data_IF_027820640284
#
_entry.id   IF_027820640284
#
_cell.length_a   1.000
_cell.length_b   1.000
_cell.length_c   1.000
_cell.angle_alpha   90.00
_cell.angle_beta   90.00
_cell.angle_gamma   90.00
#
_symmetry.space_group_name_H-M   'P 1'
#
loop_
_entity.id
_entity.type
_entity.pdbx_description
1 polymer ?
#
# COMPACT_ATOMS: atom_id res chain seq x y z
N UNK A 1 39.50 -1.67 -14.48
CA UNK A 1 39.57 -2.86 -14.73
C UNK A 1 38.35 -3.39 -13.30
N UNK A 2 37.54 -3.18 -14.38
CA UNK A 2 36.06 -3.84 -13.69
C UNK A 2 35.89 -4.97 -13.20
N UNK A 3 35.81 -6.05 -11.98
CA UNK A 3 35.87 -7.44 -11.85
C UNK A 3 34.15 -7.60 -12.57
N UNK A 4 34.38 -8.93 -13.40
CA UNK A 4 32.84 -9.18 -13.64
C UNK A 4 31.98 -10.14 -12.65
N UNK A 5 30.47 -10.01 -13.17
CA UNK A 5 29.85 -10.25 -12.18
C UNK A 5 30.20 -11.55 -11.21
N UNK A 6 30.00 -10.99 -9.92
CA UNK A 6 30.40 -11.72 -8.50
C UNK A 6 29.11 -12.63 -8.57
N UNK A 7 28.79 -13.85 -8.01
CA UNK A 7 27.69 -14.37 -7.34
C UNK A 7 27.15 -13.75 -6.22
N UNK A 8 25.72 -14.44 -6.22
CA UNK A 8 24.61 -13.68 -5.54
C UNK A 8 24.98 -13.27 -3.55
N UNK A 9 25.24 -12.44 -3.33
CA UNK A 9 25.30 -12.07 -1.86
C UNK A 9 26.40 -10.94 -1.32
N UNK A 10 26.40 -9.73 -1.85
CA UNK A 10 27.36 -9.00 -1.47
C UNK A 10 26.13 -7.63 -0.74
N UNK A 11 26.36 -6.94 0.57
CA UNK A 11 26.13 -6.42 1.63
C UNK A 11 25.84 -4.78 1.90
N UNK A 12 26.38 -4.35 0.08
CA UNK A 12 26.55 -3.50 -0.17
C UNK A 12 25.69 -2.67 -1.30
N UNK A 13 24.76 -1.92 -1.08
CA UNK A 13 24.78 -0.90 -2.43
C UNK A 13 25.45 -0.46 -3.56
N UNK A 14 26.20 -1.29 -3.91
CA UNK A 14 27.02 -0.43 -5.42
C UNK A 14 25.86 -0.97 -6.40
N UNK A 15 25.32 0.65 -7.39
CA UNK A 15 25.15 1.02 -8.21
C UNK A 15 25.42 -0.47 -9.85
N UNK A 16 24.78 -1.49 -9.73
CA UNK A 16 25.35 -2.70 -10.80
C UNK A 16 25.14 -2.14 -11.92
N UNK A 17 25.99 -2.50 -12.63
CA UNK A 17 25.82 -2.18 -14.50
C UNK A 17 24.95 -3.67 -14.81
N UNK A 18 23.82 -3.21 -14.84
CA UNK A 18 23.38 -4.65 -14.99
C UNK A 18 22.90 -5.03 -16.71
N UNK A 19 23.43 -3.91 -17.37
CA UNK A 19 23.70 -3.90 -19.52
C UNK A 19 23.70 -5.28 -20.10
N UNK A 20 24.75 -6.46 -19.15
CA UNK A 20 24.19 -7.96 -19.81
C UNK A 20 23.59 -8.48 -19.55
N UNK A 21 22.67 -8.16 -18.36
CA UNK A 21 21.17 -9.23 -18.05
C UNK A 21 20.29 -8.63 -19.23
N UNK A 22 20.18 -7.27 -19.08
CA UNK A 22 19.05 -6.91 -20.25
C UNK A 22 19.77 -6.84 -21.75
N UNK A 23 20.76 -7.14 -21.73
CA UNK A 23 20.91 -6.91 -23.68
C UNK A 23 20.85 -8.74 -23.79
N UNK A 24 20.26 -9.59 -23.37
CA UNK A 24 19.59 -11.07 -23.35
C UNK A 24 18.51 -11.22 -23.82
N UNK A 25 17.44 -9.95 -23.45
CA UNK A 25 16.28 -9.69 -24.23
C UNK A 25 16.33 -8.39 -25.01
N UNK A 26 15.26 -8.28 -26.57
CA UNK A 26 15.01 -6.75 -26.91
C UNK A 26 14.74 -6.00 -25.80
N UNK A 27 15.13 -4.71 -26.17
CA UNK A 27 15.05 -3.66 -24.97
C UNK A 27 13.57 -3.48 -25.26
N UNK A 28 12.99 -3.36 -24.20
CA UNK A 28 11.51 -2.54 -24.81
C UNK A 28 11.81 -1.04 -25.48
N UNK A 29 10.85 -0.50 -26.48
CA UNK A 29 11.82 0.78 -26.79
C UNK A 29 10.83 1.67 -25.72
N UNK A 30 11.96 2.64 -25.20
CA UNK A 30 11.31 3.62 -24.33
C UNK A 30 11.00 4.79 -24.77
N UNK A 31 9.97 5.65 -24.95
CA UNK A 31 9.14 6.53 -25.53
C UNK A 31 10.02 7.54 -24.61
N UNK A 32 10.07 8.99 -25.69
CA UNK A 32 10.71 10.56 -25.50
C UNK A 32 9.24 11.37 -25.00
N UNK A 33 8.02 10.78 -25.30
CA UNK A 33 7.13 11.57 -24.96
C UNK A 33 7.07 12.49 -24.24
N UNK A 34 6.96 13.64 -23.92
CA UNK A 34 6.98 14.59 -22.37
C UNK A 34 5.54 15.56 -22.50
N UNK A 35 5.10 14.93 -23.55
CA UNK A 35 3.30 16.23 -23.64
C UNK A 35 2.28 15.51 -22.47
N UNK A 36 1.94 16.87 -22.22
CA UNK A 36 0.62 15.95 -20.78
C UNK A 36 -0.56 16.96 -21.85
N UNK A 37 -1.44 16.07 -21.64
CA UNK A 37 -3.11 16.05 -21.91
C UNK A 37 -3.77 17.48 -21.42
N UNK A 38 -4.92 17.78 -21.94
CA UNK A 38 -5.20 18.69 -21.28
C UNK A 38 -6.10 18.51 -19.93
N UNK A 39 -6.10 19.61 -18.73
CA UNK A 39 -6.60 18.94 -17.84
C UNK A 39 -7.97 18.56 -17.66
N UNK A 40 -8.37 17.47 -17.01
CA UNK A 40 -9.59 17.00 -17.49
C UNK A 40 -10.90 17.28 -16.40
N UNK A 41 -12.10 16.99 -16.83
CA UNK A 41 -12.86 17.38 -15.26
C UNK A 41 -12.75 16.47 -14.40
N UNK A 42 -12.72 16.81 -13.37
CA UNK A 42 -12.40 16.01 -12.07
C UNK A 42 -13.47 15.72 -11.16
N UNK A 43 -13.09 15.17 -10.60
CA UNK A 43 -14.28 13.89 -8.80
C UNK A 43 -15.82 13.77 -9.93
N UNK A 44 -15.66 13.17 -11.13
CA UNK A 44 -16.35 12.67 -11.73
C UNK A 44 -16.72 10.87 -12.22
N UNK A 45 -17.90 10.44 -11.84
CA UNK A 45 -18.06 9.10 -12.44
C UNK A 45 -19.28 8.80 -13.47
N UNK A 46 -18.66 8.72 -14.28
CA UNK A 46 -19.76 8.68 -15.58
C UNK A 46 -20.19 6.97 -15.93
N UNK A 47 -22.06 7.27 -15.62
CA UNK A 47 -22.45 5.88 -16.06
C UNK A 47 -21.94 6.36 -17.51
N UNK A 48 -21.64 4.49 -17.73
CA UNK A 48 -21.07 4.24 -19.30
C UNK A 48 -20.03 3.19 -19.79
N UNK A 49 -20.06 3.04 -20.57
CA UNK A 49 -18.90 1.72 -21.28
C UNK A 49 -17.51 2.07 -21.35
N UNK A 50 -17.00 1.76 -20.35
CA UNK A 50 -15.32 2.06 -20.60
C UNK A 50 -14.36 1.80 -21.86
N UNK A 51 -14.86 1.09 -22.84
CA UNK A 51 -14.88 1.07 -23.90
C UNK A 51 -14.70 2.18 -24.74
N UNK A 52 -15.54 3.42 -24.35
CA UNK A 52 -15.67 4.56 -25.24
C UNK A 52 -15.27 5.64 -23.61
N UNK A 53 -14.03 5.81 -23.51
CA UNK A 53 -13.49 7.24 -22.89
C UNK A 53 -13.66 8.62 -23.33
N UNK A 54 -13.99 8.54 -24.51
CA UNK A 54 -14.19 9.95 -24.99
C UNK A 54 -14.21 11.76 -24.22
N UNK A 55 -14.64 11.38 -23.03
CA UNK A 55 -14.76 12.74 -22.41
C UNK A 55 -13.92 12.82 -21.36
N UNK A 56 -12.85 11.66 -21.33
CA UNK A 56 -11.16 11.90 -20.96
C UNK A 56 -10.34 12.21 -21.59
N UNK A 57 -9.72 13.08 -21.79
CA UNK A 57 -8.67 13.45 -22.76
C UNK A 57 -7.36 12.53 -22.39
N UNK A 58 -6.79 12.77 -23.81
CA UNK A 58 -5.67 11.95 -23.61
C UNK A 58 -4.54 12.47 -22.51
N UNK A 59 -3.55 11.62 -22.37
CA UNK A 59 -2.62 11.60 -21.68
C UNK A 59 -2.44 12.75 -20.51
N UNK A 60 -4.21 12.80 -19.45
CA UNK A 60 -4.45 13.39 -18.46
C UNK A 60 -4.42 12.97 -16.89
N UNK A 61 -4.39 11.69 -17.43
CA UNK A 61 -4.54 10.79 -16.11
C UNK A 61 -3.04 10.34 -15.11
N UNK A 62 -2.76 10.63 -14.50
CA UNK A 62 -1.49 10.17 -13.56
C UNK A 62 -1.57 8.21 -13.66
N UNK A 63 -2.40 7.80 -12.75
CA UNK A 63 -3.00 6.47 -12.46
C UNK A 63 -4.17 5.80 -12.71
N UNK A 64 -4.20 4.03 -13.40
CA UNK A 64 -5.45 3.82 -13.56
C UNK A 64 -5.00 3.12 -12.50
N UNK A 65 -6.09 2.71 -11.51
CA UNK A 65 -6.34 1.97 -10.23
C UNK A 65 -7.62 0.93 -10.66
N UNK A 66 -7.47 -0.50 -10.90
CA UNK A 66 -9.09 -0.74 -11.00
C UNK A 66 -9.02 -2.57 -10.41
N UNK A 67 -10.58 -3.06 -10.58
CA UNK A 67 -10.49 -4.63 -11.12
C UNK A 67 -11.51 -4.30 -11.51
N UNK A 68 -11.29 -5.28 -12.62
CA UNK A 68 -12.41 -5.69 -13.47
C UNK A 68 -13.32 -6.86 -13.09
N UNK A 69 -14.40 -6.81 -13.82
CA UNK A 69 -15.69 -7.94 -12.93
C UNK A 69 -14.94 -8.98 -13.88
N UNK A 70 -14.59 -10.52 -12.80
CA UNK A 70 -14.21 -11.69 -12.75
C UNK A 70 -15.70 -12.49 -13.47
N UNK A 71 -14.85 -12.98 -14.53
CA UNK A 71 -15.45 -14.50 -15.77
C UNK A 71 -16.06 -15.40 -14.48
N UNK A 72 -16.50 -15.35 -13.01
CA UNK A 72 -16.70 -16.40 -12.33
C UNK A 72 -18.01 -16.90 -12.00
N UNK A 73 -18.66 -16.78 -12.97
CA UNK A 73 -20.14 -17.89 -13.52
C UNK A 73 -21.52 -17.06 -12.27
N UNK A 74 -21.27 -17.05 -11.06
CA UNK A 74 -22.19 -17.19 -10.04
C UNK A 74 -23.37 -15.87 -10.19
N UNK A 75 -23.17 -14.81 -10.82
CA UNK A 75 -24.34 -14.13 -11.00
C UNK A 75 -24.30 -13.54 -12.56
N UNK A 76 -23.43 -13.63 -13.32
CA UNK A 76 -23.00 -13.63 -14.67
C UNK A 76 -23.72 -14.37 -15.48
N UNK A 77 -24.09 -15.53 -15.11
CA UNK A 77 -24.82 -17.01 -15.68
C UNK A 77 -26.15 -16.55 -15.94
N UNK A 78 -26.85 -15.49 -15.05
CA UNK A 78 -28.04 -15.11 -15.19
C UNK A 78 -28.57 -13.84 -16.25
N UNK A 79 -27.61 -13.03 -17.05
CA UNK A 79 -27.22 -11.84 -18.12
C UNK A 79 -26.73 -12.22 -19.12
N UNK A 80 -25.96 -13.07 -19.34
CA UNK A 80 -25.13 -13.40 -20.27
C UNK A 80 -25.45 -13.32 -21.67
N UNK A 81 -25.43 -12.80 -22.21
CA UNK A 81 -25.83 -12.44 -23.26
C UNK A 81 -27.11 -10.99 -23.73
N UNK A 82 -27.05 -10.23 -22.53
CA UNK A 82 -27.72 -9.42 -22.14
C UNK A 82 -27.45 -8.06 -22.47
N UNK A 83 -27.32 -7.25 -23.54
CA UNK A 83 -26.87 -5.67 -23.17
C UNK A 83 -24.71 -5.76 -23.37
N UNK A 84 -24.17 -5.03 -22.21
CA UNK A 84 -22.53 -5.13 -22.49
C UNK A 84 -22.13 -5.96 -22.19
N UNK A 85 -22.50 -7.37 -21.57
CA UNK A 85 -21.88 -8.58 -20.57
C UNK A 85 -21.54 -9.47 -21.88
N UNK A 86 -19.97 -9.46 -22.03
CA UNK A 86 -19.29 -10.90 -22.47
C UNK A 86 -19.95 -11.95 -22.55
N UNK A 87 -20.33 -13.02 -23.79
CA UNK A 87 -20.77 -14.15 -23.74
C UNK A 87 -20.02 -15.23 -23.70
N UNK A 88 -18.49 -15.15 -23.67
CA UNK A 88 -17.34 -16.08 -23.56
C UNK A 88 -16.42 -15.47 -22.96
N UNK A 89 -15.35 -15.95 -22.71
CA UNK A 89 -14.10 -15.79 -22.10
C UNK A 89 -13.29 -14.97 -22.81
N UNK A 90 -13.48 -15.35 -24.41
CA UNK A 90 -12.52 -14.48 -25.43
C UNK A 90 -12.64 -13.44 -25.59
N UNK A 91 -14.49 -13.35 -25.68
CA UNK A 91 -15.13 -11.96 -25.22
C UNK A 91 -14.72 -10.62 -24.45
N UNK A 92 -14.81 -11.72 -23.53
CA UNK A 92 -13.89 -11.03 -22.47
C UNK A 92 -12.87 -10.32 -22.05
N UNK A 93 -12.21 -11.09 -22.57
CA UNK A 93 -10.45 -10.73 -22.94
C UNK A 93 -10.60 -9.44 -23.42
N UNK A 94 -11.03 -9.81 -24.74
CA UNK A 94 -11.43 -8.69 -25.79
C UNK A 94 -11.71 -7.24 -25.30
N UNK A 95 -13.10 -7.63 -24.75
CA UNK A 95 -12.95 -6.13 -23.83
C UNK A 95 -12.18 -5.73 -22.74
N UNK A 96 -11.10 -6.50 -21.97
CA UNK A 96 -10.38 -5.92 -21.10
C UNK A 96 -9.38 -5.17 -21.79
N UNK A 97 -9.33 -5.79 -23.31
CA UNK A 97 -7.88 -5.13 -23.73
C UNK A 97 -8.49 -4.05 -24.77
N UNK A 98 -9.56 -3.81 -24.97
CA UNK A 98 -10.36 -2.86 -24.94
C UNK A 98 -10.26 -1.45 -24.53
N UNK A 99 -11.03 -1.86 -23.02
CA UNK A 99 -11.02 -0.62 -22.11
C UNK A 99 -9.65 -0.46 -21.55
N UNK A 100 -8.32 -1.43 -21.59
CA UNK A 100 -7.23 -1.08 -21.24
C UNK A 100 -6.11 -0.21 -22.26
N UNK A 101 -6.92 -0.14 -23.59
CA UNK A 101 -6.34 0.88 -24.88
C UNK A 101 -6.84 2.02 -24.36
N UNK A 102 -8.17 1.79 -24.18
CA UNK A 102 -8.49 3.48 -23.52
C UNK A 102 -7.93 3.91 -22.53
N UNK A 103 -7.48 3.21 -21.54
CA UNK A 103 -6.69 3.76 -20.43
C UNK A 103 -5.27 3.93 -20.64
N UNK A 104 -4.85 3.64 -21.80
CA UNK A 104 -3.91 3.75 -22.32
C UNK A 104 -3.24 5.35 -23.14
N UNK A 105 -4.53 5.52 -23.33
CA UNK A 105 -4.90 6.63 -24.07
C UNK A 105 -4.50 8.20 -23.48
N UNK A 106 -5.50 7.43 -22.38
CA UNK A 106 -5.69 8.60 -20.90
C UNK A 106 -4.77 8.80 -20.36
N UNK A 107 -3.63 7.76 -20.23
CA UNK A 107 -2.82 8.02 -19.15
C UNK A 107 -1.12 9.08 -19.67
N UNK A 108 -1.21 9.64 -19.29
CA UNK A 108 0.11 10.42 -19.27
C UNK A 108 1.08 9.71 -19.97
N UNK A 109 2.21 10.46 -20.23
CA UNK A 109 3.28 9.28 -20.28
C UNK A 109 3.89 9.20 -19.02
N UNK A 110 4.96 7.66 -19.10
CA UNK A 110 5.20 7.17 -17.96
C UNK A 110 4.12 7.24 -16.78
N UNK A 111 3.33 7.20 -16.58
CA UNK A 111 1.51 6.96 -15.95
C UNK A 111 1.33 5.18 -15.92
N UNK A 112 0.77 5.05 -14.88
CA UNK A 112 0.35 3.55 -14.84
C UNK A 112 -0.43 2.72 -14.64
N UNK A 113 -0.85 1.48 -15.14
CA UNK A 113 -2.34 0.62 -14.80
C UNK A 113 -1.58 -0.08 -14.02
N UNK A 114 -2.70 -0.11 -12.69
CA UNK A 114 -2.38 -0.83 -11.72
C UNK A 114 -3.74 -1.69 -11.46
N UNK A 115 -3.80 -3.61 -11.86
CA UNK A 115 -4.84 -3.99 -12.44
C UNK A 115 -4.90 -4.81 -11.19
N UNK A 116 -5.77 -5.15 -10.36
CA UNK A 116 -6.13 -6.09 -9.70
C UNK A 116 -6.85 -7.25 -10.38
N UNK A 117 -6.75 -8.52 -9.54
CA UNK A 117 -7.06 -9.25 -10.32
C UNK A 117 -7.39 -10.86 -9.74
N UNK A 118 -8.01 -11.43 -9.46
CA UNK A 118 -8.11 -12.77 -8.96
C UNK A 118 -7.95 -14.14 -10.18
N UNK A 119 -7.28 -14.97 -10.03
CA UNK A 119 -7.34 -16.66 -10.65
C UNK A 119 -8.63 -16.91 -10.88
N UNK A 120 -9.37 -17.72 -12.30
CA UNK A 120 -10.50 -17.77 -11.90
C UNK A 120 -10.60 -19.47 -12.32
N UNK A 121 -11.35 -20.34 -11.77
CA UNK A 121 -11.79 -21.52 -11.75
C UNK A 121 -10.75 -22.66 -10.75
N UNK A 122 -11.32 -23.38 -10.76
CA UNK A 122 -9.89 -24.15 -9.84
C UNK A 122 -9.54 -25.64 -11.08
N UNK A 123 -10.54 -26.13 -11.59
CA UNK A 123 -10.88 -27.31 -12.71
C UNK A 123 -12.00 -27.02 -13.66
N UNK A 124 -10.99 -25.94 -15.01
CA UNK A 124 -9.87 -26.06 -15.29
C UNK A 124 -9.53 -24.86 -13.88
N UNK A 125 -8.01 -24.40 -13.72
CA UNK A 125 -7.33 -23.22 -13.14
C UNK A 125 -7.53 -22.26 -14.32
N UNK A 126 -7.86 -21.42 -14.10
CA UNK A 126 -7.15 -20.33 -15.40
C UNK A 126 -6.43 -19.13 -14.67
N UNK A 127 -5.66 -18.57 -15.24
CA UNK A 127 -4.28 -17.88 -14.62
C UNK A 127 -5.39 -16.33 -15.46
N UNK A 128 -6.03 -15.77 -15.15
CA UNK A 128 -6.34 -14.06 -15.12
C UNK A 128 -4.75 -12.87 -15.14
N UNK A 129 -4.47 -13.47 -14.09
CA UNK A 129 -3.03 -12.89 -14.17
C UNK A 129 -2.50 -12.71 -15.43
N UNK A 130 -2.23 -13.93 -15.55
CA UNK A 130 -1.21 -13.96 -17.11
C UNK A 130 -1.92 -13.45 -18.27
N UNK A 131 -2.81 -13.59 -18.21
CA UNK A 131 -3.52 -13.32 -19.69
C UNK A 131 -3.57 -11.84 -19.52
N UNK A 132 -3.92 -10.82 -18.23
CA UNK A 132 -3.77 -9.58 -18.10
C UNK A 132 -2.28 -9.28 -18.63
N UNK A 133 -1.61 -9.86 -17.90
CA UNK A 133 -0.10 -9.75 -18.09
C UNK A 133 -0.04 -9.60 -19.97
N UNK A 134 -0.10 -10.59 -20.78
CA UNK A 134 0.03 -10.58 -21.68
C UNK A 134 -0.89 -9.53 -23.20
N UNK A 135 -1.95 -9.03 -22.22
CA UNK A 135 -2.76 -7.71 -22.83
C UNK A 135 -1.66 -6.23 -22.96
N UNK A 136 -1.75 -6.14 -21.27
CA UNK A 136 -0.43 -5.02 -20.92
C UNK A 136 0.48 -4.89 -21.89
N UNK A 137 1.70 -5.96 -21.97
CA UNK A 137 2.75 -6.25 -22.14
C UNK A 137 2.91 -6.41 -23.80
N UNK A 138 2.31 -7.10 -24.31
CA UNK A 138 2.59 -7.81 -25.71
C UNK A 138 1.43 -7.28 -26.23
N UNK A 139 0.04 -7.28 -26.13
CA UNK A 139 -1.01 -6.61 -27.00
C UNK A 139 -1.02 -4.90 -27.15
N UNK A 140 -0.70 -4.56 -26.09
CA UNK A 140 -0.60 -2.76 -25.63
C UNK A 140 0.95 -2.10 -25.38
N UNK A 141 1.62 -3.28 -25.71
CA UNK A 141 3.31 -2.75 -25.70
C UNK A 141 3.32 -1.90 -24.23
N UNK A 142 3.09 -1.79 -23.22
CA UNK A 142 3.29 -1.29 -22.27
C UNK A 142 4.72 -1.94 -21.12
N UNK A 143 4.91 -0.92 -20.56
CA UNK A 143 6.16 -1.37 -20.09
C UNK A 143 5.96 -1.87 -18.54
N UNK A 144 6.13 -3.39 -18.37
CA UNK A 144 5.76 -3.97 -17.00
C UNK A 144 6.30 -3.79 -16.02
N UNK A 145 6.49 -3.63 -15.18
CA UNK A 145 6.93 -3.33 -13.22
C UNK A 145 7.37 -4.20 -12.53
N UNK A 146 6.21 -5.31 -12.86
CA UNK A 146 6.01 -6.81 -11.90
C UNK A 146 4.39 -6.97 -11.69
N UNK A 147 4.45 -7.77 -10.35
CA UNK A 147 3.51 -7.93 -10.12
C UNK A 147 2.98 -7.78 -8.57
N UNK A 148 2.11 -7.68 -8.00
CA UNK A 148 1.96 -7.65 -6.62
C UNK A 148 1.21 -8.65 -6.19
N UNK A 149 1.37 -9.72 -5.34
CA UNK A 149 0.78 -10.75 -4.53
C UNK A 149 0.25 -10.23 -3.64
N UNK A 150 -1.07 -9.81 -3.83
CA UNK A 150 -2.00 -9.43 -2.62
C UNK A 150 -3.09 -10.47 -1.65
N UNK A 151 -2.06 -10.71 -0.67
CA UNK A 151 -2.66 -11.72 0.44
C UNK A 151 -3.56 -11.11 1.38
N UNK A 152 -4.68 -11.58 0.96
CA UNK A 152 -5.91 -11.20 1.72
C UNK A 152 -6.44 -11.96 3.36
N UNK A 153 -5.64 -12.74 3.66
CA UNK A 153 -5.71 -13.48 4.81
C UNK A 153 -4.51 -14.81 5.11
N UNK A 154 -3.91 -14.70 5.81
CA UNK A 154 -3.00 -15.37 6.34
C UNK A 154 -3.71 -17.02 6.97
N UNK A 155 -3.21 -17.66 6.76
CA UNK A 155 -3.53 -19.54 6.99
C UNK A 155 -4.49 -20.08 6.73
N UNK A 156 -5.51 -21.61 7.01
CA UNK A 156 -6.52 -22.25 6.90
C UNK A 156 -7.55 -21.12 7.04
N UNK A 157 -7.88 -20.62 6.31
CA UNK A 157 -9.41 -20.85 6.35
C UNK A 157 -10.41 -21.64 6.57
N UNK A 158 -11.43 -21.25 6.92
CA UNK A 158 -12.52 -22.97 7.42
C UNK A 158 -13.10 -23.48 6.11
N UNK A 159 -12.38 -22.84 5.04
CA UNK A 159 -12.69 -23.27 3.26
C UNK A 159 -12.44 -24.78 3.45
N UNK A 160 -13.26 -25.45 3.75
CA UNK A 160 -13.40 -27.37 2.89
C UNK A 160 -12.61 -27.42 1.60
N UNK A 161 -12.28 -26.29 0.77
CA UNK A 161 -12.10 -26.84 -0.87
C UNK A 161 -10.61 -27.05 -0.88
N UNK A 162 -10.30 -28.28 -0.56
CA UNK A 162 -8.96 -28.88 -0.79
C UNK A 162 -9.00 -29.72 -1.52
N UNK A 163 -10.33 -29.98 -2.36
CA UNK A 163 -10.09 -31.78 -3.35
C UNK A 163 -10.58 -32.51 -2.49
N UNK A 164 -9.64 -33.41 -2.77
CA UNK A 164 -9.40 -34.57 -1.70
C UNK A 164 -8.20 -34.40 -0.74
N UNK A 165 -9.25 -34.73 0.99
CA UNK A 165 -8.27 -34.24 1.78
C UNK A 165 -7.35 -35.69 2.32
N UNK A 166 -5.92 -35.01 2.63
CA UNK A 166 -5.37 -36.09 3.25
C UNK A 166 -5.26 -36.82 1.79
N UNK A 167 -5.26 -36.94 0.68
CA UNK A 167 -4.87 -37.68 -0.59
C UNK A 167 -4.41 -36.91 -1.41
N UNK A 168 -3.09 -37.53 -2.33
CA UNK A 168 -2.47 -37.04 -3.39
C UNK A 168 -3.54 -36.98 -4.85
N UNK A 169 -4.46 -38.14 -4.93
CA UNK A 169 -5.78 -38.46 -5.88
C UNK A 169 -5.96 -37.15 -6.69
N UNK A 170 -6.23 -36.02 -5.78
CA UNK A 170 -7.05 -34.99 -6.48
C UNK A 170 -6.82 -33.46 -5.30
N UNK A 171 -5.50 -33.22 -4.91
CA UNK A 171 -5.64 -32.37 -4.15
C UNK A 171 -5.85 -30.78 -5.19
N UNK A 172 -6.69 -29.62 -4.52
CA UNK A 172 -6.83 -28.63 -5.24
C UNK A 172 -5.79 -27.43 -4.21
N UNK A 173 -5.06 -26.59 -4.81
CA UNK A 173 -4.79 -25.31 -3.71
C UNK A 173 -5.45 -24.34 -3.65
N UNK A 174 -6.10 -23.46 -2.71
CA UNK A 174 -6.40 -22.45 -1.85
C UNK A 174 -6.23 -21.14 -2.45
N UNK A 175 -7.05 -20.57 -3.28
CA UNK A 175 -6.51 -19.40 -3.60
C UNK A 175 -7.07 -18.41 -2.50
N UNK A 176 -5.71 -18.19 -1.87
CA UNK A 176 -5.53 -16.91 -0.35
C UNK A 176 -4.49 -15.92 -1.08
N UNK A 177 -4.97 -15.24 -2.19
CA UNK A 177 -4.29 -14.38 -3.05
C UNK A 177 -4.79 -13.76 -4.01
N UNK A 178 -4.88 -12.31 -4.29
CA UNK A 178 -4.74 -12.20 -5.86
C UNK A 178 -3.56 -11.36 -6.41
N UNK A 179 -3.77 -10.90 -7.77
CA UNK A 179 -2.74 -10.55 -7.97
C UNK A 179 -2.99 -8.93 -8.48
N UNK A 180 -2.14 -7.97 -8.51
CA UNK A 180 -2.13 -6.17 -9.07
C UNK A 180 -0.96 -6.68 -10.19
N UNK A 181 -1.51 -6.26 -11.17
CA UNK A 181 -0.36 -6.53 -12.30
C UNK A 181 -0.42 -4.71 -12.63
N UNK A 182 1.32 -4.57 -12.70
CA UNK A 182 1.35 -2.69 -13.04
C UNK A 182 2.32 -2.67 -13.93
N UNK A 183 1.88 -1.73 -15.06
CA UNK A 183 3.01 -1.20 -16.17
C UNK A 183 2.79 -0.21 -16.31
N UNK A 184 3.79 0.40 -17.20
CA UNK A 184 3.87 2.23 -17.35
C UNK A 184 3.40 2.05 -18.94
N UNK A 185 3.17 3.42 -19.04
CA UNK A 185 3.57 4.00 -20.45
C UNK A 185 4.19 4.55 -20.96
N UNK A 186 5.14 4.30 -21.89
CA UNK A 186 6.12 4.31 -22.90
C UNK A 186 7.16 4.33 -21.68
N UNK A 187 7.60 4.99 -20.84
CA UNK A 187 8.83 5.17 -20.23
C UNK A 187 8.44 5.18 -18.26
N UNK A 188 9.29 5.07 -17.82
CA UNK A 188 9.57 4.60 -16.09
C UNK A 188 9.44 5.36 -15.13
N UNK A 189 9.93 6.79 -15.52
CA UNK A 189 9.66 8.18 -15.02
C UNK A 189 8.51 9.01 -15.22
N UNK A 190 8.72 10.05 -14.34
CA UNK A 190 7.25 11.18 -14.73
C UNK A 190 8.03 12.20 -15.76
N UNK A 191 7.36 12.54 -16.72
CA UNK A 191 7.05 13.98 -17.16
C UNK A 191 7.05 15.13 -16.44
N UNK A 192 8.26 16.10 -16.65
CA UNK A 192 7.83 17.13 -15.48
C UNK A 192 7.85 17.20 -14.26
N UNK A 193 8.64 16.02 -13.75
CA UNK A 193 9.15 15.65 -12.06
C UNK A 193 10.21 14.95 -12.37
N UNK A 194 11.29 16.13 -11.83
CA UNK A 194 12.92 15.64 -11.70
C UNK A 194 13.43 14.47 -10.29
N UNK A 195 14.17 13.81 -10.61
CA UNK A 195 14.72 12.71 -9.74
C UNK A 195 14.64 13.41 -8.40
N UNK A 196 14.80 14.98 -7.48
CA UNK A 196 14.89 14.89 -6.66
C UNK A 196 13.42 15.78 -5.98
N UNK A 197 12.26 15.59 -6.76
CA UNK A 197 11.35 15.90 -6.67
C UNK A 197 10.83 17.70 -6.69
N UNK A 198 11.42 18.15 -7.75
CA UNK A 198 11.81 19.70 -7.81
C UNK A 198 11.23 19.43 -9.70
N UNK A 199 10.04 19.16 -9.53
CA UNK A 199 8.79 19.30 -11.06
C UNK A 199 7.21 18.96 -10.59
N UNK A 200 6.61 19.76 -11.24
CA UNK A 200 5.28 19.82 -11.15
C UNK A 200 4.97 20.21 -9.75
N UNK A 201 3.41 20.50 -9.82
CA UNK A 201 2.37 20.69 -8.91
C UNK A 201 2.68 19.43 -7.89
N UNK A 202 2.82 18.97 -6.59
CA UNK A 202 2.15 18.15 -5.72
C UNK A 202 3.45 17.58 -5.17
N UNK A 203 3.15 16.68 -3.53
CA UNK A 203 4.13 16.45 -2.90
C UNK A 203 3.86 15.09 -3.58
N UNK A 204 4.95 14.32 -2.92
CA UNK A 204 5.12 12.91 -2.54
C UNK A 204 4.81 12.81 -1.39
N UNK A 205 4.02 11.83 -0.91
CA UNK A 205 2.79 12.00 -0.18
C UNK A 205 3.36 10.48 0.77
N UNK A 206 3.93 9.40 0.65
CA UNK A 206 4.10 7.90 0.81
C UNK A 206 5.46 8.79 1.93
N UNK A 207 5.39 8.25 3.49
CA UNK A 207 6.31 8.16 4.24
C UNK A 207 7.24 7.46 3.88
N UNK A 208 8.77 7.81 4.46
CA UNK A 208 9.88 6.70 4.24
C UNK A 208 9.47 5.07 4.48
N UNK A 209 9.10 4.97 5.57
CA UNK A 209 9.21 3.74 6.39
C UNK A 209 7.65 2.99 6.16
N UNK A 210 6.72 3.41 5.37
CA UNK A 210 5.65 2.83 4.16
C UNK A 210 6.28 2.83 2.90
N UNK A 211 6.65 3.76 2.12
CA UNK A 211 7.65 3.28 1.10
C UNK A 211 8.28 1.87 1.00
N UNK A 212 9.11 2.08 2.17
CA UNK A 212 10.13 0.66 2.30
C UNK A 212 9.26 -0.65 2.06
N UNK A 213 7.93 -0.54 2.84
CA UNK A 213 6.95 -1.68 2.58
C UNK A 213 6.17 -1.86 1.72
N UNK A 214 5.96 -0.67 1.05
CA UNK A 214 4.98 -0.89 -0.24
C UNK A 214 5.35 -0.94 -1.59
N UNK A 215 6.87 -0.96 -1.61
CA UNK A 215 7.68 -1.29 -2.47
C UNK A 215 8.31 -2.83 -2.30
N UNK A 216 7.72 -3.87 -1.54
CA UNK A 216 7.55 -5.17 -1.53
C UNK A 216 6.66 -5.60 -2.36
N UNK A 217 6.73 -7.25 -2.86
CA UNK A 217 5.97 -7.82 -3.72
C UNK A 217 4.93 -8.56 -3.26
N UNK A 218 4.36 -8.35 -1.65
CA UNK A 218 3.40 -9.01 -1.14
C UNK A 218 3.17 -8.06 -0.23
N UNK A 219 1.53 -8.38 -0.76
CA UNK A 219 0.95 -7.10 0.32
C UNK A 219 -0.48 -7.95 1.44
N UNK A 220 -0.25 -7.31 2.35
CA UNK A 220 -1.06 -8.12 3.53
C UNK A 220 -1.92 -6.92 3.47
N UNK A 221 -3.45 -7.22 2.82
CA UNK A 221 -4.26 -6.40 3.61
C UNK A 221 -5.32 -7.50 3.35
N UNK A 222 -6.47 -6.80 4.56
CA UNK A 222 -7.28 -8.04 4.66
C UNK A 222 -8.40 -7.29 3.80
N UNK A 223 -9.66 -8.32 3.20
CA UNK A 223 -10.57 -8.05 2.42
C UNK A 223 -11.32 -7.89 2.88
N UNK A 224 -12.56 -6.90 2.09
CA UNK A 224 -13.18 -5.95 2.67
C UNK A 224 -14.89 -6.39 2.88
N UNK A 225 -15.62 -6.43 3.67
CA UNK A 225 -17.06 -7.31 3.55
C UNK A 225 -18.10 -6.75 2.81
N UNK A 226 -18.22 -7.41 2.07
CA UNK A 226 -19.27 -7.54 0.79
C UNK A 226 -20.30 -6.79 0.96
N UNK A 227 -21.13 -7.25 2.04
CA UNK A 227 -22.24 -6.93 2.49
C UNK A 227 -22.67 -5.88 3.70
N UNK A 228 -21.35 -5.48 3.63
CA UNK A 228 -21.12 -4.15 4.49
C UNK A 228 -21.00 -2.30 3.17
N UNK A 229 -20.21 -3.30 2.57
CA UNK A 229 -20.21 -2.21 1.10
C UNK A 229 -21.29 -2.13 -0.12
N UNK A 230 -22.14 -3.04 -0.06
CA UNK A 230 -23.03 -3.46 -0.93
C UNK A 230 -22.65 -3.53 -2.16
N UNK A 231 -21.76 -4.38 -2.46
CA UNK A 231 -21.15 -4.64 -3.78
C UNK A 231 -20.59 -6.16 -3.59
N UNK A 232 -20.90 -6.94 -4.64
CA UNK A 232 -20.61 -8.57 -4.36
C UNK A 232 -19.03 -8.79 -4.49
N UNK A 233 -18.17 -7.81 -5.10
CA UNK A 233 -16.76 -8.19 -5.10
C UNK A 233 -15.60 -7.09 -4.99
N UNK A 234 -16.09 -6.17 -3.86
CA UNK A 234 -14.89 -4.56 -3.72
C UNK A 234 -13.40 -5.03 -3.51
N UNK A 235 -12.69 -4.51 -4.10
CA UNK A 235 -11.28 -4.37 -3.57
C UNK A 235 -11.30 -3.38 -2.78
N UNK A 236 -10.17 -3.76 -1.29
CA UNK A 236 -10.54 -3.06 -0.39
C UNK A 236 -9.42 -1.32 -0.95
N UNK A 237 -10.31 -0.53 -0.30
CA UNK A 237 -10.08 1.00 0.02
C UNK A 237 -8.17 1.12 0.30
N UNK A 238 -7.98 0.25 1.36
CA UNK A 238 -6.38 0.50 1.36
C UNK A 238 -5.38 -0.44 0.78
N UNK A 239 -5.67 -1.14 -0.50
CA UNK A 239 -5.38 -1.30 -1.87
C UNK A 239 -4.82 -0.51 -2.44
N UNK A 240 -6.09 0.39 -3.18
CA UNK A 240 -6.01 1.41 -4.02
C UNK A 240 -5.32 2.23 -2.99
N UNK A 241 -5.20 3.24 -2.05
CA UNK A 241 -4.25 3.84 -1.44
C UNK A 241 -3.07 3.47 -1.52
N UNK A 242 -2.94 2.44 -1.33
CA UNK A 242 -1.35 2.33 -1.60
C UNK A 242 -0.82 2.32 -2.78
N UNK A 243 -1.35 2.30 -3.83
CA UNK A 243 -1.27 2.26 -5.76
C UNK A 243 -1.12 3.47 -5.71
N UNK A 244 -1.92 4.55 -5.01
CA UNK A 244 -1.83 6.20 -5.11
C UNK A 244 -0.68 6.68 -4.55
N UNK A 245 -0.77 6.37 -3.30
CA UNK A 245 0.83 6.68 -2.70
C UNK A 245 2.12 6.49 -3.83
N UNK A 246 2.11 5.07 -3.75
CA UNK A 246 3.47 5.09 -4.79
C UNK A 246 3.31 5.34 -5.95
N UNK A 247 2.32 5.97 -6.51
CA UNK A 247 2.56 5.63 -8.20
C UNK A 247 1.95 7.21 -8.45
N UNK A 248 1.74 8.54 -7.56
CA UNK A 248 1.32 9.50 -7.83
C UNK A 248 1.64 10.59 -6.68
N UNK A 249 1.78 11.73 -7.19
CA UNK A 249 1.35 12.75 -6.61
C UNK A 249 0.25 13.26 -5.60
N UNK A 250 0.38 14.33 -4.83
CA UNK A 250 -0.87 14.94 -4.37
C UNK A 250 -1.38 15.95 -5.62
N UNK A 251 -2.85 15.85 -5.46
CA UNK A 251 -3.42 16.83 -6.53
C UNK A 251 -3.36 15.83 -7.91
N UNK A 252 -2.74 14.73 -8.51
CA UNK A 252 -2.68 14.04 -9.16
C UNK A 252 -4.17 13.73 -9.49
N UNK A 253 -4.59 13.25 -10.68
CA UNK A 253 -5.90 12.70 -11.70
C UNK A 253 -5.62 10.83 -11.55
N UNK A 254 -6.56 10.21 -10.75
CA UNK A 254 -6.54 8.65 -11.06
C UNK A 254 -8.11 8.24 -11.70
N UNK A 255 -8.01 7.29 -12.39
CA UNK A 255 -8.82 6.65 -13.08
C UNK A 255 -9.22 5.39 -12.74
N UNK A 256 -10.60 5.06 -12.49
CA UNK A 256 -11.29 3.59 -12.36
C UNK A 256 -12.10 3.58 -13.72
N UNK A 257 -11.82 2.67 -14.61
CA UNK A 257 -12.98 2.22 -15.44
C UNK A 257 -14.13 1.21 -15.17
N UNK A 258 -13.75 0.52 -13.63
CA UNK A 258 -14.54 -0.02 -13.68
C UNK A 258 -15.02 0.39 -12.13
N UNK A 259 -15.82 1.82 -11.91
CA UNK A 259 -15.74 1.97 -10.18
C UNK A 259 -16.63 1.06 -9.58
N UNK A 260 -17.67 0.53 -10.01
CA UNK A 260 -18.38 -0.23 -9.28
C UNK A 260 -18.75 0.69 -7.94
N UNK A 261 -18.50 0.16 -6.81
CA UNK A 261 -18.52 0.75 -5.34
C UNK A 261 -18.39 2.07 -4.79
N UNK A 262 -17.69 2.72 -5.65
CA UNK A 262 -16.12 4.02 -5.31
C UNK A 262 -15.49 3.53 -4.69
N UNK A 263 -14.63 2.37 -4.71
CA UNK A 263 -13.32 2.16 -3.84
C UNK A 263 -11.98 2.81 -4.27
N UNK A 264 -12.20 2.96 -5.35
CA UNK A 264 -11.02 4.04 -6.31
C UNK A 264 -11.07 5.49 -6.22
N UNK A 265 -12.54 6.24 -6.02
CA UNK A 265 -13.22 7.40 -5.96
C UNK A 265 -12.90 7.77 -4.22
N UNK A 266 -13.08 6.74 -3.61
CA UNK A 266 -12.85 6.98 -2.00
C UNK A 266 -11.39 7.07 -1.70
N UNK A 267 -10.61 6.25 -1.95
CA UNK A 267 -9.22 6.65 -1.93
C UNK A 267 -8.72 7.63 -2.28
N UNK A 268 -8.88 8.34 -3.49
CA UNK A 268 -8.28 9.58 -4.05
C UNK A 268 -8.63 10.33 -3.32
N UNK A 269 -10.21 10.56 -2.51
CA UNK A 269 -10.61 12.03 -2.20
C UNK A 269 -9.74 11.77 -0.66
N UNK A 270 -9.55 10.71 0.25
CA UNK A 270 -8.72 10.55 1.25
C UNK A 270 -7.25 10.74 1.22
N UNK A 271 -6.62 10.25 0.12
CA UNK A 271 -5.01 10.93 -0.39
C UNK A 271 -4.91 11.67 -0.89
N UNK A 272 -5.95 12.83 -1.29
CA UNK A 272 -5.84 14.31 -1.60
C UNK A 272 -5.65 14.11 -3.23
N UNK A 273 -6.18 13.13 -4.01
CA UNK A 273 -6.05 13.20 -5.65
C UNK A 273 -7.23 13.07 -6.12
N UNK A 274 -7.62 13.64 -7.23
CA UNK A 274 -8.83 13.95 -7.69
C UNK A 274 -9.27 12.52 -8.52
N UNK A 275 -10.44 12.32 -8.98
CA UNK A 275 -10.91 11.03 -9.78
C UNK A 275 -11.42 11.02 -10.69
N UNK A 276 -11.38 10.32 -11.58
CA UNK A 276 -12.55 9.86 -13.12
C UNK A 276 -13.29 8.00 -13.16
N UNK A 277 -14.01 8.09 -13.01
CA UNK A 277 -14.71 7.01 -12.82
C UNK A 277 -15.58 6.04 -14.11
N UNK A 278 -15.67 5.53 -14.49
CA UNK A 278 -16.98 4.61 -15.04
C UNK A 278 -17.85 3.38 -14.59
N UNK A 279 -18.83 3.18 -14.64
CA UNK A 279 -19.78 1.85 -14.72
C UNK A 279 -20.73 2.15 -15.22
N UNK A 280 -21.09 0.63 -15.86
CA UNK A 280 -22.26 1.02 -16.44
C UNK A 280 -23.91 0.95 -15.70
N UNK A 281 -23.60 0.68 -14.77
CA UNK A 281 -24.90 0.17 -13.60
C UNK A 281 -24.83 1.42 -13.23
N UNK A 282 -26.15 2.56 -13.65
CA UNK A 282 -26.51 3.64 -12.84
C UNK A 282 -27.23 2.94 -11.36
N UNK A 283 -27.24 2.48 -10.53
CA UNK A 283 -27.24 2.12 -8.96
C UNK A 283 -25.74 1.99 -8.40
N UNK A 284 -24.75 1.48 -9.06
CA UNK A 284 -23.78 1.51 -8.58
C UNK A 284 -22.73 2.88 -8.72
N UNK A 285 -22.89 3.50 -9.46
CA UNK A 285 -22.33 5.22 -10.22
C UNK A 285 -23.52 6.25 -9.12
N UNK A 286 -24.17 5.95 -8.72
CA UNK A 286 -25.31 6.72 -7.81
C UNK A 286 -24.52 6.50 -6.04
N UNK A 287 -24.36 5.00 -5.75
CA UNK A 287 -23.76 4.66 -4.33
C UNK A 287 -22.66 5.24 -4.60
N UNK A 288 -21.38 5.17 -5.58
CA UNK A 288 -20.00 5.42 -5.37
C UNK A 288 -20.37 7.08 -4.83
N UNK A 289 -21.49 8.17 -5.83
CA UNK A 289 -21.01 9.11 -5.58
C UNK A 289 -21.54 9.31 -4.19
N UNK A 290 -22.80 8.70 -4.09
CA UNK A 290 -23.10 9.35 -2.41
C UNK A 290 -22.21 8.91 -1.42
N UNK A 291 -21.54 7.93 -1.86
CA UNK A 291 -20.39 7.57 -0.78
C UNK A 291 -19.02 8.18 -0.30
N UNK A 292 -18.62 8.75 -1.61
CA UNK A 292 -17.83 10.38 -1.70
C UNK A 292 -17.98 10.90 -1.18
N UNK A 293 -19.71 11.55 -1.64
CA UNK A 293 -19.98 13.14 -1.14
C UNK A 293 -20.33 12.92 0.63
N UNK A 294 -20.14 11.47 1.35
CA UNK A 294 -20.87 10.99 2.56
C UNK A 294 -19.36 11.61 3.64
N UNK A 295 -18.48 11.52 2.77
CA UNK A 295 -16.80 11.88 3.44
C UNK A 295 -16.82 12.97 3.45
N UNK A 296 -16.55 13.22 5.19
CA UNK A 296 -16.14 14.60 5.66
C UNK A 296 -15.08 15.05 5.04
N UNK A 297 -14.45 16.75 4.82
CA UNK A 297 -13.40 16.61 4.55
C UNK A 297 -12.33 16.31 6.13
N UNK A 298 -11.88 15.90 5.25
CA UNK A 298 -10.23 15.16 6.19
C UNK A 298 -9.42 15.31 6.06
N UNK A 299 -9.03 16.36 7.08
CA UNK A 299 -7.26 16.88 6.92
C UNK A 299 -6.13 15.77 6.19
N UNK A 300 -5.22 15.72 5.37
CA UNK A 300 -4.62 15.04 5.03
C UNK A 300 -3.86 14.09 6.46
N UNK A 301 -3.69 13.10 6.55
CA UNK A 301 -3.39 12.70 7.81
C UNK A 301 -1.90 12.60 7.74
N UNK A 302 -1.84 12.61 9.35
CA UNK A 302 0.24 13.14 9.83
C UNK A 302 0.94 11.87 8.68
N UNK A 303 1.70 12.56 7.99
CA UNK A 303 2.66 11.68 6.82
C UNK A 303 4.24 11.42 7.50
N UNK A 304 3.91 12.23 8.53
CA UNK A 304 5.62 12.03 9.39
C UNK A 304 5.64 10.48 9.42
N UNK A 305 6.89 9.85 9.03
CA UNK A 305 7.64 9.04 9.86
C UNK A 305 7.12 9.13 11.57
N UNK A 306 7.53 7.50 12.17
CA UNK A 306 7.50 7.63 13.71
C UNK A 306 8.55 7.90 14.00
N UNK A 307 9.89 7.91 13.66
CA UNK A 307 10.52 9.12 13.87
C UNK A 307 10.87 9.79 13.55
N UNK A 308 10.61 10.35 12.81
CA UNK A 308 9.86 12.25 12.63
C UNK A 308 9.33 12.44 13.88
N UNK A 309 8.05 11.67 13.86
CA UNK A 309 6.77 11.91 15.15
C UNK A 309 7.72 12.22 16.32
N UNK A 310 8.49 11.24 16.83
CA UNK A 310 9.28 10.51 17.78
C UNK A 310 10.03 11.83 18.06
N UNK A 311 10.78 12.36 17.07
CA UNK A 311 12.01 13.74 17.36
C UNK A 311 11.11 14.78 17.94
N UNK A 312 10.09 15.01 17.03
CA UNK A 312 9.51 15.96 17.46
C UNK A 312 8.86 16.01 18.70
N UNK A 313 8.26 15.29 18.99
CA UNK A 313 7.71 15.20 21.07
C UNK A 313 8.73 15.32 21.60
N UNK A 314 9.98 14.28 21.67
CA UNK A 314 10.78 14.00 22.46
C UNK A 314 11.95 16.01 22.28
N UNK A 315 11.88 16.45 21.41
CA UNK A 315 12.21 18.10 21.09
C UNK A 315 11.27 18.78 21.89
N UNK A 316 10.28 18.23 21.38
CA UNK A 316 8.90 19.81 22.73
C UNK A 316 9.06 19.46 24.12
N UNK A 317 9.25 18.05 24.27
CA UNK A 317 9.33 17.55 26.03
C UNK A 317 10.88 17.53 26.35
N UNK A 318 11.96 18.78 25.92
CA UNK A 318 13.47 19.49 26.50
C UNK A 318 14.64 17.94 26.12
N UNK A 319 13.89 17.08 25.11
CA UNK A 319 15.33 16.17 24.77
C UNK A 319 16.43 16.29 24.02
N UNK A 320 17.50 17.47 24.46
CA UNK A 320 18.04 17.84 23.46
C UNK A 320 19.27 17.04 22.56
N UNK A 321 19.90 15.88 23.62
CA UNK A 321 20.83 15.19 23.39
C UNK A 321 20.10 13.75 22.84
N UNK A 322 20.09 13.34 21.63
CA UNK A 322 19.69 11.79 20.99
C UNK A 322 20.67 11.16 20.42
N UNK A 323 21.42 9.96 21.49
CA UNK A 323 21.87 9.54 21.17
C UNK A 323 21.79 7.90 20.19
N UNK A 324 21.65 7.99 18.79
CA UNK A 324 20.90 6.68 17.75
C UNK A 324 21.17 5.59 18.10
N UNK A 325 20.59 4.59 17.61
CA UNK A 325 20.51 2.80 18.29
C UNK A 325 21.49 2.77 19.15
N UNK A 326 21.36 2.70 20.51
CA UNK A 326 22.68 2.48 21.30
C UNK A 326 22.54 1.14 21.96
N UNK A 327 23.88 0.53 21.81
CA UNK A 327 23.61 -0.99 21.76
C UNK A 327 24.01 -0.80 23.59
N UNK A 328 22.43 -1.29 24.28
CA UNK A 328 22.73 -1.53 25.85
C UNK A 328 23.02 -2.61 26.35
N UNK A 329 22.82 -3.96 25.86
CA UNK A 329 22.98 -5.34 26.03
C UNK A 329 23.58 -6.01 25.06
N UNK A 330 24.25 -7.32 24.79
CA UNK A 330 24.39 -7.64 23.74
C UNK A 330 23.21 -8.37 23.30
N UNK A 331 23.20 -7.96 21.66
CA UNK A 331 22.11 -7.97 20.60
C UNK A 331 20.87 -7.27 20.97
N UNK A 332 21.01 -5.99 21.56
CA UNK A 332 20.13 -5.11 22.32
C UNK A 332 20.23 -3.77 21.59
N UNK A 333 19.91 -3.18 21.04
CA UNK A 333 19.78 -1.58 20.45
C UNK A 333 18.43 -1.02 20.87
N UNK A 334 18.24 0.03 21.21
CA UNK A 334 17.24 0.45 21.38
C UNK A 334 17.17 1.93 20.12
N UNK A 335 15.91 2.35 20.08
CA UNK A 335 16.18 3.47 18.70
C UNK A 335 16.90 4.63 19.23
N UNK A 336 16.57 5.33 20.28
CA UNK A 336 17.10 6.26 20.90
C UNK A 336 17.72 6.52 22.21
N UNK A 337 18.32 6.91 22.89
CA UNK A 337 18.75 7.51 24.23
C UNK A 337 18.93 8.83 24.75
N UNK A 338 17.22 9.59 25.11
CA UNK A 338 17.77 10.75 24.97
C UNK A 338 17.81 11.54 26.32
N UNK A 339 18.37 12.24 26.50
CA UNK A 339 18.61 12.98 27.43
C UNK A 339 18.50 14.29 27.21
N UNK A 340 18.49 15.34 29.00
CA UNK A 340 17.69 16.97 28.63
C UNK A 340 18.85 17.68 29.44
N UNK A 341 18.89 18.76 29.31
CA UNK A 341 19.45 19.82 29.92
C UNK A 341 19.71 19.42 31.52
N UNK A 342 18.61 18.97 31.91
CA UNK A 342 18.57 19.45 33.63
C UNK A 342 19.49 17.35 34.21
N UNK A 343 20.08 16.79 33.23
CA UNK A 343 20.60 15.68 33.58
C UNK A 343 20.12 14.19 33.81
N UNK A 344 18.36 14.31 33.28
CA UNK A 344 17.58 13.24 32.83
C UNK A 344 17.86 12.53 31.14
N UNK A 345 17.94 11.44 32.14
CA UNK A 345 18.03 10.19 30.31
C UNK A 345 17.54 9.32 30.72
N UNK A 346 16.66 9.23 28.84
CA UNK A 346 15.54 8.25 29.14
C UNK A 346 15.94 7.11 27.73
N UNK A 347 15.27 6.21 28.16
CA UNK A 347 15.44 5.30 26.78
C UNK A 347 14.17 5.09 25.83
N UNK A 348 14.03 5.28 24.52
CA UNK A 348 12.81 5.11 23.99
C UNK A 348 13.23 3.99 22.79
N UNK A 349 12.32 3.51 22.75
CA UNK A 349 12.07 2.72 21.08
C UNK A 349 11.01 2.87 20.65
N UNK A 350 11.07 3.51 19.15
CA UNK A 350 10.27 3.65 18.29
C UNK A 350 9.09 2.24 17.61
N UNK A 351 8.11 2.36 18.03
CA UNK A 351 6.91 1.30 18.21
C UNK A 351 6.53 0.98 16.72
N UNK A 352 6.74 0.14 15.51
CA UNK A 352 6.21 0.15 14.45
C UNK A 352 6.32 1.16 13.50
N UNK A 353 5.37 1.46 12.44
CA UNK A 353 5.30 2.47 11.48
C UNK A 353 3.97 3.24 11.40
N UNK A 354 4.09 4.35 10.95
CA UNK A 354 3.14 5.13 10.47
C UNK A 354 2.55 5.07 9.33
N UNK A 355 1.43 4.17 9.64
CA UNK A 355 0.23 3.78 8.00
C UNK A 355 -1.20 3.72 8.29
N UNK A 356 -1.91 4.21 7.63
CA UNK A 356 -3.50 4.06 7.40
C UNK A 356 -3.89 2.87 7.83
N UNK A 357 -3.86 1.71 7.35
CA UNK A 357 -4.01 0.13 7.43
C UNK A 357 -3.75 -0.30 8.90
N UNK A 358 -2.49 -0.19 9.06
CA UNK A 358 -1.83 -0.95 10.94
C UNK A 358 -0.98 -0.08 11.29
N UNK A 359 -1.59 0.91 11.77
CA UNK A 359 0.01 1.69 12.37
C UNK A 359 0.06 0.79 13.36
N UNK A 360 1.90 1.60 13.62
CA UNK A 360 2.95 1.31 15.19
C UNK A 360 2.31 0.04 15.68
N UNK A 361 1.71 -0.03 16.51
CA UNK A 361 1.86 -1.75 17.81
C UNK A 361 0.47 -1.84 17.54
N UNK A 362 -0.54 -1.71 16.37
CA UNK A 362 -1.21 -3.08 15.63
C UNK A 362 -0.80 -4.36 15.04
N UNK A 363 0.63 -4.20 15.03
CA UNK A 363 1.43 -5.00 14.24
C UNK A 363 1.88 -6.44 15.24
N UNK A 364 1.58 -7.44 15.02
CA UNK A 364 1.88 -8.05 16.24
C UNK A 364 3.19 -8.90 16.59
N UNK A 365 4.25 -8.79 15.17
CA UNK A 365 5.52 -8.86 15.50
C UNK A 365 6.44 -7.18 15.87
N UNK A 366 5.62 -6.34 15.67
CA UNK A 366 6.32 -4.76 16.58
C UNK A 366 6.15 -5.22 17.86
N UNK A 367 5.07 -5.77 18.40
CA UNK A 367 4.79 -5.60 19.74
C UNK A 367 5.86 -6.84 20.30
N UNK A 368 5.87 -8.08 19.27
CA UNK A 368 6.65 -9.68 20.26
C UNK A 368 8.32 -8.68 20.29
N UNK A 369 8.82 -7.98 19.03
CA UNK A 369 9.92 -7.84 19.00
C UNK A 369 10.33 -6.57 19.90
N UNK A 370 9.64 -5.23 20.40
CA UNK A 370 9.12 -4.61 21.53
C UNK A 370 9.61 -5.13 23.15
N UNK A 371 8.41 -5.99 23.01
CA UNK A 371 8.36 -6.91 24.26
C UNK A 371 9.49 -7.42 24.87
N UNK A 372 10.30 -8.40 23.40
CA UNK A 372 11.49 -8.84 24.02
C UNK A 372 12.90 -8.20 23.74
N UNK A 373 12.89 -7.11 23.54
CA UNK A 373 13.58 -5.96 23.63
C UNK A 373 13.64 -4.99 25.55
N UNK A 374 12.78 -5.37 26.01
CA UNK A 374 12.37 -4.75 27.15
C UNK A 374 12.81 -5.64 27.68
N UNK A 375 12.17 -6.55 27.68
CA UNK A 375 12.64 -7.76 29.01
C UNK A 375 14.15 -7.70 29.05
N UNK A 376 14.75 -8.31 28.07
CA UNK A 376 15.96 -8.22 27.81
C UNK A 376 17.35 -6.78 28.26
N UNK A 377 16.30 -5.71 27.86
CA UNK A 377 17.15 -5.08 28.71
C UNK A 377 16.91 -4.48 30.11
N UNK A 378 15.67 -5.18 30.67
CA UNK A 378 15.27 -4.96 32.76
C UNK A 378 16.61 -6.15 32.82
N UNK A 379 16.20 -7.55 32.07
CA UNK A 379 17.26 -8.53 33.06
C UNK A 379 19.24 -8.27 32.77
N UNK A 380 19.54 -7.41 31.83
CA UNK A 380 21.08 -7.04 31.25
C UNK A 380 21.09 -6.11 32.92
N UNK A 381 20.20 -5.94 33.70
CA UNK A 381 20.64 -5.21 34.94
C UNK A 381 21.07 -3.68 34.44
N UNK A 382 20.79 -2.70 33.58
CA UNK A 382 21.09 -1.59 33.28
C UNK A 382 20.92 -0.73 34.25
N UNK A 383 19.38 -0.52 34.65
CA UNK A 383 19.06 0.12 35.47
C UNK A 383 18.12 0.91 34.87
N UNK A 384 18.26 1.25 33.92
CA UNK A 384 17.48 2.26 32.69
C UNK A 384 15.79 1.84 32.13
N UNK A 385 14.97 1.86 32.44
CA UNK A 385 13.69 1.98 31.95
C UNK A 385 13.70 1.90 30.37
N UNK A 386 12.09 1.64 29.52
CA UNK A 386 12.62 1.64 28.33
C UNK A 386 11.00 2.10 27.96
N UNK A 387 10.62 3.25 27.24
CA UNK A 387 9.17 4.03 27.09
C UNK A 387 9.52 3.76 25.29
N UNK A 388 8.23 3.56 25.05
CA UNK A 388 7.83 3.11 23.64
C UNK A 388 6.91 4.27 23.20
N UNK A 389 7.63 4.85 21.98
CA UNK A 389 7.42 5.98 21.32
C UNK A 389 6.31 5.33 20.22
N UNK A 390 4.76 5.59 19.40
CA UNK A 390 4.26 4.63 18.37
C UNK A 390 3.14 5.49 18.14
N UNK A 391 2.51 5.01 16.64
CA UNK A 391 1.62 6.07 16.26
C UNK A 391 0.30 5.49 16.31
N UNK A 392 -0.07 4.68 17.26
CA UNK A 392 -1.25 3.29 17.05
C UNK A 392 -1.15 2.65 18.25
N UNK A 393 -2.14 2.31 18.91
CA UNK A 393 -1.81 0.99 20.01
C UNK A 393 -3.19 0.19 19.77
N UNK A 394 -2.95 -1.13 20.54
CA UNK A 394 -4.34 -1.93 20.55
C UNK A 394 -4.74 -1.63 22.17
N UNK A 395 -5.60 -1.12 22.03
CA UNK A 395 -6.64 -1.13 23.77
C UNK A 395 -6.62 -2.26 24.21
N UNK A 396 -5.93 -2.64 25.11
CA UNK A 396 -5.76 -4.29 25.74
C UNK A 396 -5.23 -5.70 25.20
N UNK A 397 -4.26 -5.78 26.00
CA UNK A 397 -3.46 -6.77 25.22
C UNK A 397 -1.98 -7.45 25.88
N UNK A 398 -1.23 -7.79 25.01
CA UNK A 398 0.49 -7.99 25.94
C UNK A 398 0.87 -6.96 26.26
N UNK A 399 0.76 -6.21 25.29
CA UNK A 399 1.43 -4.67 26.00
C UNK A 399 1.27 -4.21 27.54
N UNK A 400 -0.17 -4.47 27.18
CA UNK A 400 -1.11 -3.59 29.06
C UNK A 400 -0.15 -4.55 30.12
N UNK A 401 -0.23 -5.99 29.53
CA UNK A 401 0.44 -7.00 30.90
C UNK A 401 1.99 -6.84 31.29
N UNK A 402 2.68 -5.76 30.27
CA UNK A 402 4.53 -5.92 30.36
C UNK A 402 4.66 -4.53 30.72
N UNK A 403 3.37 -3.43 30.84
CA UNK A 403 3.85 -1.93 30.44
C UNK A 403 3.65 -1.70 32.00
N UNK A 404 3.90 -0.55 32.75
CA UNK A 404 3.89 -0.17 33.91
C UNK A 404 4.73 -0.31 35.08
N UNK A 405 4.48 0.26 36.34
CA UNK A 405 5.48 0.21 37.38
C UNK A 405 6.08 -1.40 37.44
N UNK A 406 7.44 -1.18 37.48
CA UNK A 406 8.36 -2.61 37.43
C UNK A 406 8.04 -3.20 36.54
N UNK A 407 7.62 -3.26 35.63
CA UNK A 407 7.35 -3.98 34.28
C UNK A 407 8.90 -3.78 33.54
N UNK A 408 9.05 -4.92 32.23
CA UNK A 408 9.84 -4.25 31.34
C UNK A 408 9.80 -3.31 30.14
N UNK A 409 8.53 -2.33 30.16
CA UNK A 409 8.26 -1.23 29.47
C UNK A 409 7.55 -0.25 30.82
N UNK A 410 8.01 1.15 30.32
CA UNK A 410 7.41 1.60 31.28
C UNK A 410 6.49 2.05 31.34
N UNK A 411 6.34 2.87 29.70
CA UNK A 411 5.21 3.54 29.76
C UNK A 411 5.08 3.21 27.55
N UNK A 412 3.75 3.12 26.99
CA UNK A 412 3.17 3.49 25.93
C UNK A 412 2.45 4.89 25.48
N UNK A 413 3.23 5.41 24.20
CA UNK A 413 3.01 6.69 24.19
C UNK A 413 2.69 6.96 22.47
N UNK A 414 1.14 7.12 22.46
CA UNK A 414 0.43 7.23 21.39
C UNK A 414 1.18 8.66 20.85
N UNK A 415 1.38 9.03 20.09
CA UNK A 415 2.16 10.24 19.74
C UNK A 415 1.09 10.70 18.70
N UNK A 416 -0.13 10.11 18.07
CA UNK A 416 -1.25 10.94 17.60
C UNK A 416 -2.46 11.29 18.66
N UNK A 417 -1.96 11.37 19.95
CA UNK A 417 -3.23 12.14 20.77
C UNK A 417 -2.70 13.75 21.36
N UNK A 418 -3.48 14.38 21.14
CA UNK A 418 -2.88 15.54 21.64
C UNK A 418 -2.40 15.46 22.77
N UNK A 419 -2.61 14.73 23.65
CA UNK A 419 -2.03 14.56 25.34
C UNK A 419 -0.76 13.72 25.05
N UNK A 420 -0.20 13.52 23.99
CA UNK A 420 0.97 12.71 24.24
C UNK A 420 2.30 13.43 24.87
N UNK A 421 2.83 14.96 24.84
CA UNK A 421 3.69 15.50 25.32
C UNK A 421 3.46 15.33 27.17
N UNK A 422 2.65 15.45 27.50
CA UNK A 422 1.69 15.46 28.78
C UNK A 422 1.98 13.98 29.30
N UNK A 423 1.97 12.75 28.57
CA UNK A 423 1.99 11.61 28.60
C UNK A 423 2.99 10.95 29.15
N UNK A 424 4.23 11.51 28.10
CA UNK A 424 5.39 11.25 28.06
C UNK A 424 6.09 11.73 29.18
N UNK A 425 5.91 13.12 29.62
CA UNK A 425 6.80 13.84 30.83
C UNK A 425 6.23 13.01 31.89
N UNK A 426 5.09 12.83 31.90
CA UNK A 426 4.75 12.18 33.51
C UNK A 426 5.13 10.88 33.34
N UNK A 427 4.82 10.29 32.90
CA UNK A 427 5.93 8.81 32.75
C UNK A 427 7.28 8.55 32.74
N UNK A 428 8.56 10.00 32.53
CA UNK A 428 9.60 9.98 32.44
C UNK A 428 9.76 10.56 33.82
N UNK A 429 8.74 11.66 34.83
CA UNK A 429 8.90 11.55 35.99
C UNK A 429 8.80 10.73 37.01
N UNK A 430 7.72 9.28 36.67
CA UNK A 430 7.29 8.40 37.48
C UNK A 430 8.48 7.38 37.16
N UNK A 431 9.92 7.56 36.29
CA UNK A 431 10.61 6.51 36.13
C UNK A 431 11.80 7.17 37.15
N UNK A 432 11.68 8.94 36.85
CA UNK A 432 13.31 9.50 37.75
C UNK A 432 13.24 9.51 39.41
N UNK A 433 11.98 9.29 39.61
CA UNK A 433 10.96 9.20 40.99
C UNK A 433 11.70 8.19 42.33
N UNK A 434 12.23 6.96 41.12
CA UNK A 434 12.01 5.59 41.68
C UNK A 434 13.58 5.18 41.13
N UNK A 435 14.88 6.18 40.39
CA UNK A 435 16.22 5.71 40.50
C UNK A 435 16.83 6.53 41.35
#
# INVERSE_FOLDING_TARGET
MGTSTSEFGVSKRESHDSTDFYARFAPPEISEDDELGAPAQLDTIHVGDARDMSKVPDASVALVVTSPPYFAGKAYETALGEGHIPADYVEYLEMLRSVFAECLRTLQPGGRLAVNVANLGRKPYRSLAADVTTILQDDLRMLLRGEVIWQKQRGASGSCAWGSYQSPANPVLRDTTERVIIASKGRFDRVGRGDDGSGGDGAATIPGDEFMEATLDVWEIPAESATRVGHPAPFPVALAERCLHLFTYEGDVVLDPFMGSGTTAVAAKRTGRSFIGYDTERSYVRQAIERVESLAPTDLPDRRTVKDMARSLLADCGFETLDDNPRIAPGVTVSVRGQRADGVSQLFEFGGVHTPSRPGMTRVEAVWKTIAKASILRESGSGESLIVLTSGTVRGGPLSTVTGEGKPIAAVIDMTLDDAAERLMAAVEEVRSRG
#
